data_IF_993653404136
#
_entry.id   IF_993653404136
#
_cell.length_a   1.000
_cell.length_b   1.000
_cell.length_c   1.000
_cell.angle_alpha   90.00
_cell.angle_beta   90.00
_cell.angle_gamma   90.00
#
_symmetry.space_group_name_H-M   'P 1'
#
loop_
_entity.id
_entity.type
_entity.pdbx_description
1 polymer ?
#
# COMPACT_ATOMS: atom_id res chain seq x y z
N UNK A 1 2.25 10.04 32.90
CA UNK A 1 1.42 8.92 31.53
C UNK A 1 2.53 7.69 31.04
N UNK A 2 1.55 6.87 31.14
CA UNK A 2 1.82 5.73 30.26
C UNK A 2 2.78 5.99 28.93
N UNK A 3 3.34 5.42 28.78
CA UNK A 3 3.92 5.09 27.18
C UNK A 3 2.79 4.97 26.26
N UNK A 4 2.90 5.35 25.40
CA UNK A 4 1.54 4.91 24.21
C UNK A 4 2.27 3.81 23.31
N UNK A 5 0.86 3.01 23.79
CA UNK A 5 0.98 1.77 22.74
C UNK A 5 1.67 1.51 21.62
N UNK A 6 2.33 0.65 20.88
CA UNK A 6 2.93 0.17 19.97
C UNK A 6 2.34 -0.60 19.06
N UNK A 7 1.75 -0.56 18.06
CA UNK A 7 0.85 -1.45 17.16
C UNK A 7 1.62 -1.70 16.48
N UNK A 8 2.54 -3.19 16.59
CA UNK A 8 3.57 -3.67 15.23
C UNK A 8 2.40 -4.90 14.81
N UNK A 9 3.32 -4.50 13.06
CA UNK A 9 2.51 -5.55 12.40
C UNK A 9 3.80 -6.30 11.39
N UNK A 10 3.32 -7.42 11.49
CA UNK A 10 4.63 -8.71 10.56
C UNK A 10 3.83 -9.09 9.50
N UNK A 11 4.53 -8.81 8.27
CA UNK A 11 4.02 -9.40 7.03
C UNK A 11 4.68 -10.78 6.85
N UNK A 12 3.98 -11.24 6.00
CA UNK A 12 3.70 -12.86 5.64
C UNK A 12 5.17 -12.91 5.55
N UNK A 13 6.21 -12.55 4.72
CA UNK A 13 7.82 -12.59 4.99
C UNK A 13 8.36 -12.80 5.96
N UNK A 14 8.15 -11.81 6.77
CA UNK A 14 8.46 -12.03 8.44
C UNK A 14 7.78 -13.31 9.37
N UNK A 15 7.19 -14.04 8.59
CA UNK A 15 6.27 -15.29 9.67
C UNK A 15 6.09 -16.42 8.48
N UNK A 16 7.15 -16.51 7.73
CA UNK A 16 7.18 -17.43 6.02
C UNK A 16 7.59 -19.24 6.76
N UNK A 17 7.97 -18.93 8.10
CA UNK A 17 8.67 -20.32 8.67
C UNK A 17 8.64 -19.96 10.37
N UNK A 18 8.54 -21.07 10.79
CA UNK A 18 8.11 -21.47 12.11
C UNK A 18 9.55 -20.74 13.00
N UNK A 19 10.56 -21.27 11.97
CA UNK A 19 11.99 -20.30 12.97
C UNK A 19 11.62 -19.08 12.53
N UNK A 20 11.16 -18.02 11.71
CA UNK A 20 11.20 -16.70 11.68
C UNK A 20 9.75 -16.50 12.54
N UNK A 21 9.10 -16.92 12.53
CA UNK A 21 7.73 -16.94 14.16
C UNK A 21 8.78 -17.06 15.51
N UNK A 22 9.28 -17.81 15.41
CA UNK A 22 9.84 -17.39 16.95
C UNK A 22 11.05 -16.61 16.84
N UNK A 23 11.79 -15.82 16.15
CA UNK A 23 12.43 -14.78 15.68
C UNK A 23 11.74 -13.54 16.09
N UNK A 24 10.63 -13.45 15.17
CA UNK A 24 9.40 -12.35 15.61
C UNK A 24 9.42 -12.46 16.87
N UNK A 25 8.64 -13.47 17.73
CA UNK A 25 8.44 -13.56 19.31
C UNK A 25 9.10 -13.28 20.01
N UNK A 26 10.68 -13.36 20.05
CA UNK A 26 12.04 -12.88 20.58
C UNK A 26 11.68 -11.20 20.85
N UNK A 27 11.51 -10.87 19.24
CA UNK A 27 11.54 -9.35 19.49
C UNK A 27 10.49 -8.77 20.03
N UNK A 28 9.47 -9.32 19.82
CA UNK A 28 8.49 -8.85 20.64
C UNK A 28 7.96 -8.72 21.90
N UNK A 29 8.79 -10.02 22.53
CA UNK A 29 8.78 -10.20 23.98
C UNK A 29 9.68 -9.21 24.77
N UNK A 30 11.29 -8.93 23.69
CA UNK A 30 11.63 -7.74 24.38
C UNK A 30 11.20 -6.19 24.60
N UNK A 31 10.32 -6.06 23.33
CA UNK A 31 9.99 -4.86 22.77
C UNK A 31 9.06 -4.55 24.02
N UNK A 32 8.00 -5.54 24.55
CA UNK A 32 6.73 -5.62 25.53
C UNK A 32 7.59 -5.46 26.81
N UNK A 33 8.35 -5.79 27.19
CA UNK A 33 9.54 -5.33 28.41
C UNK A 33 9.54 -4.09 28.57
N UNK A 34 9.35 -2.96 27.87
CA UNK A 34 9.56 -1.83 27.71
C UNK A 34 8.64 -0.95 27.35
N UNK A 35 7.42 -1.63 26.43
CA UNK A 35 6.56 -0.58 26.04
C UNK A 35 5.06 -1.65 25.32
N UNK A 36 3.75 -0.94 26.16
CA UNK A 36 3.05 -1.89 25.47
C UNK A 36 2.76 -2.21 23.98
N UNK A 37 2.38 -3.21 23.93
CA UNK A 37 2.20 -3.90 21.95
C UNK A 37 1.41 -4.56 21.83
N UNK A 38 0.73 -3.98 20.43
CA UNK A 38 -0.34 -4.77 20.44
C UNK A 38 0.37 -5.60 18.70
N UNK A 39 0.39 -6.44 18.73
CA UNK A 39 0.85 -7.25 17.83
C UNK A 39 -0.50 -7.59 16.51
N UNK A 40 0.19 -7.40 15.18
CA UNK A 40 -0.75 -7.56 13.90
C UNK A 40 -0.13 -8.60 13.16
N UNK A 41 -0.55 -9.64 12.85
CA UNK A 41 -0.17 -11.42 12.19
C UNK A 41 -0.37 -10.83 10.75
N UNK A 42 0.11 -11.08 9.26
CA UNK A 42 -0.65 -11.48 8.61
C UNK A 42 -0.66 -13.15 8.11
N UNK A 43 -0.96 -13.22 6.94
CA UNK A 43 -1.00 -14.57 6.66
C UNK A 43 0.78 -14.80 6.18
N UNK A 44 1.16 -15.77 6.52
CA UNK A 44 2.29 -16.49 6.03
C UNK A 44 2.84 -16.28 4.53
N UNK A 45 3.55 -16.14 4.29
CA UNK A 45 3.93 -16.08 2.63
C UNK A 45 3.30 -17.43 2.02
N UNK A 46 2.52 -16.64 0.70
CA UNK A 46 2.30 -18.12 -0.21
C UNK A 46 0.53 -18.21 0.49
N UNK A 47 0.64 -18.35 1.55
CA UNK A 47 -0.90 -18.94 2.54
C UNK A 47 -2.38 -18.51 1.29
N UNK A 48 -2.59 -16.92 1.33
CA UNK A 48 -3.38 -16.30 1.06
C UNK A 48 -3.55 -16.67 -0.88
N UNK A 49 -2.42 -16.83 -1.42
CA UNK A 49 -2.75 -17.22 -2.98
C UNK A 49 -2.87 -19.14 -2.77
N UNK A 50 -2.07 -20.39 -2.10
CA UNK A 50 -2.53 -21.31 -1.60
C UNK A 50 -4.20 -21.82 -1.29
N UNK A 51 -4.64 -20.71 -0.36
CA UNK A 51 -5.83 -20.73 -0.29
C UNK A 51 -6.80 -20.40 -1.66
N UNK A 52 -7.02 -19.48 -1.64
CA UNK A 52 -7.89 -19.03 -3.00
C UNK A 52 -7.50 -19.98 -4.32
N UNK A 53 -6.47 -20.83 -4.21
CA UNK A 53 -6.41 -21.75 -5.38
C UNK A 53 -7.30 -23.17 -5.03
N UNK A 54 -7.15 -23.44 -3.36
CA UNK A 54 -8.13 -24.24 -2.81
C UNK A 54 -10.02 -24.16 -3.24
N UNK A 55 -9.77 -22.43 -3.50
CA UNK A 55 -11.38 -22.40 -3.87
C UNK A 55 -11.91 -22.15 -5.22
N UNK A 56 -10.56 -22.30 -5.93
CA UNK A 56 -10.78 -22.02 -7.51
C UNK A 56 -10.95 -23.53 -7.75
N UNK A 57 -9.78 -25.16 -7.31
CA UNK A 57 -10.21 -25.87 -7.19
C UNK A 57 -12.11 -26.61 -6.82
N UNK A 58 -12.34 -26.54 -5.97
CA UNK A 58 -13.40 -26.41 -5.75
C UNK A 58 -14.92 -25.56 -6.41
N UNK A 59 -14.52 -24.94 -7.66
CA UNK A 59 -15.31 -24.14 -8.26
C UNK A 59 -15.86 -23.07 -7.44
N UNK A 60 -15.08 -22.93 -6.23
CA UNK A 60 -16.12 -21.98 -5.27
C UNK A 60 -15.94 -20.10 -6.45
N UNK A 61 -16.68 -19.60 -5.49
CA UNK A 61 -16.87 -18.01 -5.83
C UNK A 61 -16.04 -17.36 -4.82
N UNK A 62 -14.81 -16.50 -5.47
CA UNK A 62 -13.86 -16.01 -4.43
C UNK A 62 -14.60 -15.08 -3.39
N UNK A 63 -16.39 -14.53 -4.03
CA UNK A 63 -17.05 -13.44 -3.85
C UNK A 63 -17.75 -13.79 -3.04
N UNK A 64 -17.54 -15.07 -1.85
CA UNK A 64 -18.63 -15.46 -0.98
C UNK A 64 -18.05 -14.96 0.61
N UNK A 65 -19.27 -15.45 1.35
CA UNK A 65 -19.08 -15.37 2.73
C UNK A 65 -17.90 -16.67 3.00
N UNK A 66 -18.21 -17.86 2.18
CA UNK A 66 -17.48 -19.01 2.83
C UNK A 66 -15.90 -19.01 2.36
N UNK A 67 -15.39 -18.25 0.76
CA UNK A 67 -14.13 -17.77 0.91
C UNK A 67 -13.35 -16.80 1.41
N UNK A 68 -14.08 -16.02 2.01
CA UNK A 68 -13.79 -14.68 3.24
C UNK A 68 -13.07 -15.73 4.68
N UNK A 69 -14.34 -16.85 4.89
CA UNK A 69 -13.49 -17.57 5.80
C UNK A 69 -12.22 -18.42 5.83
N UNK A 70 -12.38 -19.31 4.60
CA UNK A 70 -11.30 -19.81 3.98
C UNK A 70 -9.85 -18.79 3.83
N UNK A 71 -10.32 -17.40 3.13
CA UNK A 71 -8.85 -16.91 3.17
C UNK A 71 -8.46 -16.69 4.48
N UNK A 72 -9.39 -15.82 5.51
CA UNK A 72 -9.33 -15.52 6.79
C UNK A 72 -8.39 -16.63 7.61
N UNK A 73 -8.42 -17.48 7.60
CA UNK A 73 -7.84 -18.71 8.25
C UNK A 73 -6.65 -18.58 7.97
N UNK A 74 -5.64 -17.73 7.31
CA UNK A 74 -4.72 -17.90 6.66
C UNK A 74 -4.08 -17.15 8.28
N UNK A 75 -4.26 -15.92 8.32
CA UNK A 75 -4.35 -15.30 9.64
C UNK A 75 -4.37 -15.20 10.71
N UNK A 76 -5.55 -16.30 11.04
CA UNK A 76 -5.45 -16.42 12.10
C UNK A 76 -4.62 -17.87 12.64
N UNK A 77 -4.67 -18.45 11.86
CA UNK A 77 -3.39 -19.69 11.91
C UNK A 77 -1.96 -18.99 12.55
N UNK A 78 -1.70 -17.68 11.85
CA UNK A 78 -0.29 -16.95 12.20
C UNK A 78 -0.43 -16.00 13.58
N UNK A 79 -1.63 -15.81 13.91
CA UNK A 79 -1.72 -15.42 15.03
C UNK A 79 -1.64 -15.99 15.79
N UNK A 80 -2.08 -17.33 15.93
CA UNK A 80 -2.41 -17.85 16.90
C UNK A 80 -0.89 -18.71 17.04
N UNK A 81 0.30 -19.29 16.16
CA UNK A 81 1.15 -19.55 16.23
C UNK A 81 2.32 -18.42 17.04
N UNK A 82 2.21 -17.49 16.94
CA UNK A 82 2.73 -16.33 17.18
C UNK A 82 2.16 -15.71 18.82
N UNK A 83 0.91 -16.10 19.05
CA UNK A 83 1.02 -16.54 20.40
C UNK A 83 1.00 -17.43 21.16
N UNK A 84 1.62 -18.66 20.51
CA UNK A 84 1.99 -19.92 21.50
C UNK A 84 3.46 -19.87 21.09
N UNK A 85 3.98 -19.49 20.51
CA UNK A 85 5.74 -18.52 20.34
C UNK A 85 5.89 -17.97 21.40
N UNK A 86 5.00 -16.83 21.80
CA UNK A 86 5.65 -16.13 22.89
C UNK A 86 5.07 -16.57 24.55
N UNK A 87 4.00 -17.49 24.50
CA UNK A 87 3.91 -18.45 25.55
C UNK A 87 4.84 -19.02 26.06
N UNK A 88 5.42 -19.76 25.36
CA UNK A 88 7.00 -20.78 25.25
C UNK A 88 8.07 -19.61 25.51
N UNK A 89 7.91 -18.40 25.39
CA UNK A 89 9.23 -17.39 26.17
C UNK A 89 8.30 -17.06 27.21
N UNK A 90 7.68 -17.97 27.76
CA UNK A 90 7.01 -16.95 29.51
C UNK A 90 6.34 -16.16 29.22
N UNK A 91 5.67 -15.03 28.12
CA UNK A 91 5.44 -14.47 28.15
C UNK A 91 3.34 -14.71 27.63
N UNK A 92 2.43 -13.80 28.76
CA UNK A 92 1.33 -13.99 28.57
C UNK A 92 0.46 -13.36 27.15
N UNK A 93 0.18 -14.10 26.06
CA UNK A 93 -0.36 -13.99 25.06
C UNK A 93 -1.48 -13.89 24.37
N UNK A 94 -1.73 -13.63 23.85
CA UNK A 94 -3.28 -13.41 23.40
C UNK A 94 -4.04 -13.47 21.63
N UNK A 95 -4.09 -14.62 21.23
CA UNK A 95 -4.58 -14.94 19.69
C UNK A 95 -6.02 -13.90 19.87
N UNK A 96 -6.53 -13.00 18.82
CA UNK A 96 -7.52 -12.59 18.54
C UNK A 96 -7.84 -12.56 17.27
N UNK A 97 -8.51 -12.84 16.45
CA UNK A 97 -9.49 -12.49 15.33
C UNK A 97 -9.99 -11.23 15.45
N UNK A 98 -10.31 -10.66 14.00
CA UNK A 98 -10.71 -9.37 13.54
C UNK A 98 -12.17 -8.95 14.39
N UNK A 99 -12.87 -10.28 15.10
CA UNK A 99 -13.83 -9.75 15.28
C UNK A 99 -14.22 -9.37 17.13
N UNK A 100 -13.21 -10.14 17.23
CA UNK A 100 -12.87 -10.21 18.97
C UNK A 100 -11.45 -8.87 19.52
N UNK A 101 -10.99 -8.68 17.92
CA UNK A 101 -10.55 -7.03 18.53
C UNK A 101 -10.97 -6.22 17.66
N UNK A 102 -12.60 -6.38 17.65
CA UNK A 102 -13.57 -5.15 17.52
C UNK A 102 -13.36 -4.90 16.60
N UNK A 103 -12.95 -5.18 15.36
CA UNK A 103 -12.51 -4.61 13.97
C UNK A 103 -14.03 -4.55 13.23
N UNK A 104 -14.73 -3.66 12.58
CA UNK A 104 -16.33 -3.41 12.17
C UNK A 104 -16.11 -3.14 10.69
N UNK A 105 -16.77 -3.93 10.21
CA UNK A 105 -16.64 -3.60 8.24
C UNK A 105 -17.88 -3.35 7.62
N UNK A 106 -18.27 -2.92 6.81
CA UNK A 106 -19.27 -2.76 6.07
C UNK A 106 -18.83 -2.87 4.43
N UNK A 107 -19.54 -2.87 3.46
CA UNK A 107 -19.98 -3.71 2.18
C UNK A 107 -19.37 -4.79 1.61
N UNK A 108 -19.42 -5.44 0.54
CA UNK A 108 -18.89 -7.03 0.29
C UNK A 108 -17.81 -7.86 0.46
N UNK A 109 -18.23 -9.23 -0.08
CA UNK A 109 -17.00 -10.28 0.93
C UNK A 109 -16.05 -9.50 0.17
N UNK A 110 -15.20 -10.34 0.94
CA UNK A 110 -13.70 -10.07 0.03
C UNK A 110 -12.93 -8.76 -0.23
N UNK A 111 -13.92 -7.38 -0.16
CA UNK A 111 -13.58 -6.34 -0.09
C UNK A 111 -14.70 -5.18 0.95
N UNK A 112 -14.30 -5.47 1.55
CA UNK A 112 -15.29 -5.57 2.98
C UNK A 112 -14.06 -3.46 3.43
N UNK A 113 -15.10 -2.83 4.07
CA UNK A 113 -14.44 -1.57 4.58
C UNK A 113 -14.51 -1.62 5.81
N UNK A 114 -13.34 -1.38 6.71
CA UNK A 114 -12.76 -0.97 7.82
C UNK A 114 -13.73 -0.17 8.45
N UNK A 115 -15.11 -0.02 8.93
CA UNK A 115 -15.72 1.33 9.62
C UNK A 115 -15.09 1.93 10.78
N UNK A 116 -15.12 0.81 11.71
CA UNK A 116 -14.90 1.39 12.86
C UNK A 116 -13.76 0.57 13.78
N UNK A 117 -13.30 0.61 14.53
CA UNK A 117 -12.21 0.06 15.41
C UNK A 117 -13.23 0.44 17.03
N UNK A 118 -13.26 -0.88 17.91
CA UNK A 118 -13.98 -0.74 19.40
C UNK A 118 -12.61 -1.92 20.03
N UNK A 119 -11.83 -1.33 20.45
CA UNK A 119 -10.43 -2.20 21.19
C UNK A 119 -10.88 -2.52 22.29
N UNK A 120 -12.19 -2.67 22.70
CA UNK A 120 -12.33 -3.34 24.43
C UNK A 120 -11.70 -4.46 25.12
N UNK A 121 -12.05 -5.19 23.87
CA UNK A 121 -10.75 -6.84 23.72
C UNK A 121 -9.25 -6.59 24.13
N UNK A 122 -9.05 -5.90 23.27
CA UNK A 122 -7.65 -5.47 23.49
C UNK A 122 -6.91 -4.16 24.30
N UNK A 123 -7.69 -3.75 25.15
CA UNK A 123 -7.35 -2.92 25.98
C UNK A 123 -7.33 -3.65 27.64
N UNK A 124 -8.70 -4.69 27.37
CA UNK A 124 -8.57 -5.75 29.01
C UNK A 124 -7.66 -6.63 28.48
N UNK A 125 -6.92 -6.98 27.45
CA UNK A 125 -6.05 -8.07 27.50
C UNK A 125 -4.79 -7.74 27.94
N UNK A 126 -4.31 -6.23 27.44
CA UNK A 126 -3.34 -4.87 27.79
C UNK A 126 -3.44 -4.61 28.86
N UNK A 127 -4.36 -4.23 29.92
CA UNK A 127 -4.48 -4.59 31.59
C UNK A 127 -4.19 -5.79 32.43
N UNK A 128 -4.26 -6.89 31.73
CA UNK A 128 -3.87 -7.98 32.23
C UNK A 128 -2.71 -8.52 32.07
N UNK A 129 -1.66 -7.55 31.58
CA UNK A 129 -0.46 -7.78 31.20
C UNK A 129 -0.18 -8.73 30.28
N UNK A 130 -1.15 -9.07 29.58
CA UNK A 130 -0.80 -10.07 28.14
C UNK A 130 -0.62 -9.12 27.04
N UNK A 131 -0.07 -10.02 25.68
CA UNK A 131 0.14 -9.81 24.44
C UNK A 131 -0.78 -9.69 23.59
N UNK A 132 -1.63 -8.57 22.99
CA UNK A 132 -2.57 -9.12 22.10
C UNK A 132 -2.08 -9.16 20.87
N UNK A 133 -2.26 -10.31 20.14
CA UNK A 133 -1.92 -11.09 18.48
C UNK A 133 -3.49 -10.67 18.02
N UNK A 134 -3.23 -9.96 17.33
CA UNK A 134 -4.54 -9.94 15.77
C UNK A 134 -3.96 -10.53 14.63
N UNK A 135 -4.80 -11.05 14.35
CA UNK A 135 -5.49 -11.60 12.93
C UNK A 135 -5.22 -10.52 12.28
N UNK A 136 -4.42 -9.94 10.98
CA UNK A 136 -5.00 -8.93 10.12
C UNK A 136 -5.99 -9.29 9.07
N UNK A 137 -6.22 -8.04 8.42
CA UNK A 137 -7.10 -8.71 7.08
C UNK A 137 -8.57 -8.64 7.13
N UNK A 138 -8.68 -8.93 8.31
CA UNK A 138 -10.54 -9.73 8.84
C UNK A 138 -11.20 -8.36 9.59
N UNK A 139 -11.96 -8.45 9.43
CA UNK A 139 -13.08 -7.56 10.24
C UNK A 139 -14.80 -7.96 10.71
N UNK A 140 -15.46 -7.95 11.57
CA UNK A 140 -16.51 -8.19 11.41
C UNK A 140 -17.37 -7.65 10.68
N UNK A 141 -18.53 -8.19 9.89
CA UNK A 141 -19.22 -8.17 9.37
C UNK A 141 -20.94 -8.74 9.38
N UNK A 142 -21.81 -7.58 10.14
CA UNK A 142 -23.24 -8.20 10.78
C UNK A 142 -23.21 -9.36 10.96
N UNK A 143 -22.81 -10.09 9.93
CA UNK A 143 -23.67 -11.94 10.34
C UNK A 143 -22.22 -12.81 10.02
N UNK A 144 -20.99 -12.62 10.14
CA UNK A 144 -20.00 -12.97 9.79
C UNK A 144 -18.63 -12.43 9.79
N UNK A 145 -17.48 -12.76 9.53
CA UNK A 145 -16.31 -12.34 9.66
C UNK A 145 -16.22 -12.38 7.78
N UNK A 146 -15.64 -10.95 7.27
CA UNK A 146 -15.46 -10.71 6.00
C UNK A 146 -13.56 -9.87 5.75
N UNK A 147 -13.36 -10.33 4.65
CA UNK A 147 -12.15 -9.79 4.31
C UNK A 147 -11.47 -8.63 3.81
N UNK A 148 -10.47 -7.75 4.61
CA UNK A 148 -10.41 -6.31 3.80
C UNK A 148 -10.07 -6.29 2.41
N UNK A 149 -9.57 -6.93 1.68
CA UNK A 149 -9.02 -7.01 0.37
C UNK A 149 -7.22 -6.69 0.58
N UNK A 150 -6.65 -6.88 -0.33
CA UNK A 150 -5.02 -6.67 -0.40
C UNK A 150 -4.79 -5.42 0.73
N UNK A 151 -3.40 -5.98 1.16
CA UNK A 151 -3.38 -4.81 2.20
C UNK A 151 -3.97 -4.57 3.62
N UNK A 152 -4.47 -5.47 3.83
CA UNK A 152 -5.82 -5.32 4.97
C UNK A 152 -5.12 -5.39 6.16
N UNK A 153 -3.97 -6.38 6.35
CA UNK A 153 -3.06 -6.22 7.49
C UNK A 153 -2.48 -5.10 7.85
N UNK A 154 -2.24 -3.98 7.21
CA UNK A 154 -1.60 -2.74 7.17
C UNK A 154 -2.78 -2.04 7.74
N UNK A 155 -3.79 -2.09 7.26
CA UNK A 155 -4.93 -1.30 7.08
C UNK A 155 -5.38 -1.64 8.90
N UNK A 156 -5.13 -2.87 9.03
CA UNK A 156 -5.60 -3.13 10.33
C UNK A 156 -4.61 -2.35 11.58
N UNK A 157 -3.38 -2.78 11.34
CA UNK A 157 -2.22 -2.35 11.81
C UNK A 157 -2.54 -0.53 12.16
N UNK A 158 -3.20 0.04 11.39
CA UNK A 158 -3.02 1.59 11.27
C UNK A 158 -4.32 2.27 12.01
N UNK A 159 -5.16 1.67 11.75
CA UNK A 159 -6.76 1.46 12.61
C UNK A 159 -6.30 1.11 13.87
N UNK A 160 -5.84 -0.03 14.17
CA UNK A 160 -5.71 -0.10 15.52
C UNK A 160 -4.88 1.09 16.37
N UNK A 161 -3.74 1.59 15.60
CA UNK A 161 -2.95 2.39 16.00
C UNK A 161 -3.88 3.62 16.75
N UNK A 162 -5.01 4.06 15.47
CA UNK A 162 -5.72 5.08 15.64
C UNK A 162 -6.53 5.09 16.74
N UNK A 163 -7.39 3.99 17.00
CA UNK A 163 -8.48 3.26 18.07
C UNK A 163 -7.77 3.60 19.34
N UNK A 164 -6.42 3.25 19.81
CA UNK A 164 -5.66 2.92 20.85
C UNK A 164 -4.88 4.54 21.16
N UNK A 165 -4.58 5.15 19.95
CA UNK A 165 -3.58 7.00 20.00
C UNK A 165 -2.47 6.42 20.04
N UNK A 166 -1.92 5.66 19.85
CA UNK A 166 -0.41 4.74 19.05
C UNK A 166 -0.03 5.41 18.71
N UNK A 167 1.00 4.57 18.29
CA UNK A 167 2.15 4.49 17.13
C UNK A 167 1.64 3.51 16.26
N UNK A 168 2.20 2.88 14.70
CA UNK A 168 2.57 2.02 13.67
C UNK A 168 3.83 1.26 13.62
N UNK A 169 4.32 0.38 13.79
CA UNK A 169 5.38 0.25 13.21
C UNK A 169 5.30 -1.07 12.18
N UNK A 170 5.54 -0.87 11.00
CA UNK A 170 5.13 -1.82 9.76
C UNK A 170 6.54 -2.72 9.59
N UNK A 171 6.90 -3.90 9.80
CA UNK A 171 7.62 -4.46 10.27
C UNK A 171 8.00 -5.29 8.61
N UNK A 172 8.77 -5.22 8.07
CA UNK A 172 9.14 -5.58 6.28
C UNK A 172 10.23 -6.41 6.16
N UNK A 173 10.74 -6.56 4.96
CA UNK A 173 12.08 -7.20 4.60
C UNK A 173 12.91 -6.00 3.76
N UNK A 174 12.56 -4.79 3.93
CA UNK A 174 13.40 -3.89 3.17
C UNK A 174 13.13 -2.85 4.95
N UNK A 175 14.79 -2.12 5.16
CA UNK A 175 14.26 -1.30 6.16
C UNK A 175 14.13 -0.34 6.68
N UNK A 176 13.65 0.64 5.04
CA UNK A 176 13.30 1.74 4.82
C UNK A 176 12.19 1.94 3.76
N UNK A 177 12.23 3.38 3.69
CA UNK A 177 12.31 3.57 2.33
C UNK A 177 12.79 4.51 1.16
N UNK A 178 12.25 3.64 -0.07
CA UNK A 178 13.54 4.53 -0.22
C UNK A 178 13.02 5.53 -1.52
N UNK A 179 14.28 6.04 -2.21
CA UNK A 179 13.67 6.87 -3.33
C UNK A 179 13.50 6.26 -4.55
N UNK A 180 13.74 4.86 -5.26
CA UNK A 180 13.15 3.82 -5.77
C UNK A 180 13.20 2.33 -5.53
N UNK A 181 12.50 1.27 -5.92
CA UNK A 181 13.02 -0.21 -5.55
C UNK A 181 14.31 -0.61 -5.41
N UNK A 182 15.11 -0.73 -4.42
CA UNK A 182 16.67 -0.63 -4.50
C UNK A 182 16.76 -1.78 -5.34
N UNK A 183 16.06 -2.98 -5.79
CA UNK A 183 16.22 -4.05 -6.40
C UNK A 183 15.93 -3.79 -7.81
N UNK A 184 15.41 -3.07 -7.92
CA UNK A 184 15.80 -2.20 -9.94
C UNK A 184 16.68 -1.20 -10.14
N UNK A 185 16.29 -0.66 -8.93
CA UNK A 185 17.28 0.77 -9.08
C UNK A 185 18.78 0.85 -8.19
N UNK A 186 19.97 0.34 -7.78
CA UNK A 186 21.04 0.20 -7.34
C UNK A 186 21.21 1.29 -6.53
N UNK A 187 21.25 2.68 -7.10
CA UNK A 187 21.30 3.97 -7.05
C UNK A 187 20.59 4.24 -5.72
N UNK A 188 19.44 3.70 -5.47
CA UNK A 188 18.02 3.99 -4.75
C UNK A 188 18.74 4.78 -3.33
N UNK A 189 18.35 5.63 -2.55
CA UNK A 189 18.66 6.07 -1.42
C UNK A 189 17.50 6.01 -0.44
N UNK A 190 18.36 5.82 0.71
CA UNK A 190 16.92 5.49 2.03
C UNK A 190 16.51 6.51 2.73
N UNK A 191 14.91 6.68 2.49
CA UNK A 191 14.35 7.88 3.03
C UNK A 191 14.41 7.60 4.53
N UNK A 192 14.91 8.76 5.36
CA UNK A 192 14.69 8.83 7.04
C UNK A 192 13.25 8.78 7.39
N UNK A 193 12.93 10.10 6.71
CA UNK A 193 11.63 10.97 6.87
C UNK A 193 10.89 11.21 6.14
N UNK A 194 9.51 11.09 5.96
CA UNK A 194 8.87 11.47 4.89
C UNK A 194 7.25 11.59 5.69
N UNK A 195 6.55 12.83 4.73
CA UNK A 195 5.19 13.03 5.68
C UNK A 195 4.39 11.70 5.01
N UNK A 196 2.83 12.12 5.85
CA UNK A 196 1.53 11.16 5.20
C UNK A 196 1.21 11.56 3.88
N UNK A 197 1.41 12.68 3.40
CA UNK A 197 0.74 13.15 1.96
C UNK A 197 1.52 12.22 1.14
N UNK A 198 3.37 12.03 1.46
CA UNK A 198 4.03 11.81 0.44
C UNK A 198 4.14 9.93 0.38
N UNK A 199 3.85 9.29 1.51
CA UNK A 199 3.54 8.08 1.76
C UNK A 199 2.32 7.90 1.12
N UNK A 200 1.25 8.60 1.30
CA UNK A 200 0.13 8.42 0.47
C UNK A 200 0.42 8.15 -1.25
N UNK A 201 0.89 9.06 -1.89
CA UNK A 201 1.18 9.11 -3.11
C UNK A 201 2.27 8.03 -3.50
N UNK A 202 3.43 7.45 -2.69
CA UNK A 202 4.19 6.48 -3.09
C UNK A 202 3.20 5.38 -3.12
N UNK A 203 2.59 4.99 -2.37
CA UNK A 203 1.62 3.65 -2.16
C UNK A 203 0.58 3.52 -3.10
N UNK A 204 0.07 4.91 -3.54
CA UNK A 204 -1.37 4.96 -4.81
C UNK A 204 0.08 5.10 -6.57
N UNK A 205 0.88 5.46 -6.24
CA UNK A 205 1.82 5.06 -7.65
C UNK A 205 2.89 3.84 -7.87
N UNK A 206 2.08 2.69 -6.30
CA UNK A 206 2.21 1.42 -7.00
C UNK A 206 3.14 0.74 -6.10
N UNK A 207 4.04 1.27 -5.05
CA UNK A 207 5.29 0.86 -4.44
C UNK A 207 4.80 0.11 -3.56
N UNK A 208 5.41 -0.80 -3.20
CA UNK A 208 4.98 -1.76 -2.05
C UNK A 208 5.64 -1.80 -0.99
N UNK A 209 5.41 -0.52 -0.28
CA UNK A 209 5.95 -0.04 0.73
C UNK A 209 5.06 -0.10 1.96
N UNK A 210 3.60 0.20 1.60
CA UNK A 210 2.35 0.30 2.30
C UNK A 210 1.14 0.38 1.69
N UNK A 211 -0.33 -0.57 2.01
CA UNK A 211 -1.22 -0.23 1.05
C UNK A 211 -1.66 0.58 1.15
N UNK A 212 -2.02 1.66 -0.12
CA UNK A 212 -2.92 2.61 -0.18
C UNK A 212 -3.48 3.22 0.83
N UNK A 213 -4.63 2.18 1.39
CA UNK A 213 -5.75 2.10 2.09
C UNK A 213 -5.19 2.55 3.71
N UNK A 214 -4.73 2.43 3.83
CA UNK A 214 -3.90 2.20 4.96
C UNK A 214 -3.19 3.76 5.00
N UNK A 215 -2.37 4.01 4.25
CA UNK A 215 -1.54 5.75 4.19
C UNK A 215 -2.36 6.41 3.98
N UNK A 216 -3.70 6.32 3.44
CA UNK A 216 -4.67 7.34 3.76
C UNK A 216 -5.32 7.41 4.61
N UNK A 217 -5.81 6.27 5.89
CA UNK A 217 -6.22 6.26 7.00
C UNK A 217 -5.23 7.01 8.00
N UNK A 218 -3.88 6.84 7.84
CA UNK A 218 -2.77 7.15 8.54
C UNK A 218 -2.47 8.68 8.54
N UNK A 219 -2.47 9.43 7.20
CA UNK A 219 -2.81 10.84 7.15
C UNK A 219 -4.15 11.15 7.16
N UNK A 220 -5.67 11.02 7.62
CA UNK A 220 -6.46 11.13 8.27
C UNK A 220 -6.53 11.50 9.54
N UNK A 221 -5.82 10.12 10.14
CA UNK A 221 -6.16 10.08 11.52
C UNK A 221 -4.87 10.54 11.95
N UNK A 222 -3.62 11.24 11.70
CA UNK A 222 -2.70 11.27 12.45
C UNK A 222 -1.57 10.68 12.82
N UNK A 223 -1.96 9.66 12.51
CA UNK A 223 -0.92 7.88 13.11
C UNK A 223 0.62 8.23 12.55
N UNK A 224 1.30 8.47 13.60
CA UNK A 224 2.97 8.14 13.33
C UNK A 224 3.12 6.71 12.67
N UNK A 225 3.99 6.30 11.54
CA UNK A 225 4.39 4.89 11.13
C UNK A 225 5.99 5.46 10.99
N UNK A 226 6.42 3.89 12.09
CA UNK A 226 7.73 3.46 11.38
C UNK A 226 7.71 2.20 10.90
N UNK A 227 8.47 2.27 9.71
CA UNK A 227 8.81 1.22 8.97
C UNK A 227 10.48 0.74 9.21
N UNK A 228 10.60 -0.83 9.51
CA UNK A 228 11.22 -1.16 10.06
C UNK A 228 12.09 -2.47 9.70
N UNK A 229 13.22 -2.91 9.38
CA UNK A 229 13.62 -4.46 9.02
C UNK A 229 13.61 -5.59 9.83
N UNK A 230 12.66 -6.54 9.31
CA UNK A 230 12.47 -7.78 10.44
C UNK A 230 14.19 -8.55 11.29
N UNK A 231 15.15 -8.18 10.64
CA UNK A 231 16.60 -9.05 11.15
C UNK A 231 17.38 -7.71 11.35
N UNK A 232 16.98 -6.81 11.47
CA UNK A 232 18.11 -5.37 11.11
C UNK A 232 17.59 -4.36 11.69
N UNK A 233 17.93 -3.87 13.07
CA UNK A 233 17.44 -2.61 13.88
C UNK A 233 18.74 -1.68 13.03
N UNK A 234 18.45 -0.45 12.82
CA UNK A 234 19.21 0.82 12.31
C UNK A 234 18.43 1.65 11.71
N UNK A 235 18.95 1.08 10.27
CA UNK A 235 17.89 1.85 9.05
C UNK A 235 16.43 1.53 9.61
N UNK A 236 15.20 3.29 9.44
CA UNK A 236 14.12 3.09 9.73
C UNK A 236 13.64 4.31 8.78
N UNK A 237 12.10 4.62 8.13
CA UNK A 237 11.88 5.70 7.70
C UNK A 237 10.60 5.50 8.72
N UNK A 238 10.63 7.09 9.10
CA UNK A 238 9.49 7.46 9.96
C UNK A 238 8.66 8.28 9.33
N UNK A 239 7.62 8.24 9.65
CA UNK A 239 6.49 9.10 8.91
C UNK A 239 5.69 10.02 10.08
N UNK A 240 5.50 11.05 9.30
CA UNK A 240 4.67 11.99 10.44
C UNK A 240 4.62 12.57 9.50
N UNK A 241 4.21 14.25 10.68
CA UNK A 241 3.91 16.24 9.96
C UNK A 241 5.57 16.04 9.20
N UNK A 242 5.00 16.63 7.74
CA UNK A 242 6.09 16.89 7.69
C UNK A 242 6.59 18.14 7.82
N UNK A 243 8.26 18.19 7.73
CA UNK A 243 8.96 19.33 7.97
C UNK A 243 8.94 20.19 6.70
N UNK A 244 7.80 20.31 5.84
CA UNK A 244 7.98 21.43 4.80
C UNK A 244 9.12 20.57 3.74
N UNK A 245 10.23 19.27 3.88
CA UNK A 245 10.93 19.21 2.73
C UNK A 245 9.66 17.56 2.20
N UNK A 246 9.80 17.71 0.59
CA UNK A 246 9.10 16.72 0.34
C UNK A 246 10.67 15.81 -1.04
N UNK A 247 10.71 14.81 -0.42
CA UNK A 247 12.03 14.13 -0.92
C UNK A 247 11.12 13.70 -2.17
N UNK A 248 12.01 13.39 -3.31
CA UNK A 248 11.61 13.17 -4.77
C UNK A 248 12.15 11.35 -4.60
N UNK A 249 10.72 10.40 -5.27
CA UNK A 249 10.97 9.10 -5.45
C UNK A 249 10.69 8.59 -7.18
N UNK A 250 11.26 7.91 -7.17
CA UNK A 250 10.52 7.22 -8.48
C UNK A 250 9.96 5.88 -8.15
N UNK A 251 8.79 5.82 -8.91
CA UNK A 251 8.10 4.37 -8.70
C UNK A 251 7.76 3.52 -10.38
N UNK A 252 7.94 2.19 -10.39
CA UNK A 252 7.71 1.41 -11.48
C UNK A 252 6.83 0.63 -10.73
N UNK A 253 5.60 1.03 -11.66
CA UNK A 253 4.02 0.17 -11.66
C UNK A 253 4.05 -1.25 -12.66
N UNK A 254 4.49 -2.18 -12.62
CA UNK A 254 3.98 -2.87 -13.81
C UNK A 254 2.71 -3.78 -14.40
N UNK A 255 2.16 -4.06 -15.37
CA UNK A 255 1.13 -4.80 -15.66
C UNK A 255 -0.10 -4.05 -15.48
N UNK A 256 0.17 -2.80 -16.24
CA UNK A 256 -1.13 -1.81 -16.31
C UNK A 256 -1.85 -2.09 -17.73
N UNK A 257 -2.79 -2.28 -17.70
CA UNK A 257 -4.02 -2.01 -18.97
C UNK A 257 -4.30 -0.15 -19.01
N UNK A 258 -3.92 0.53 -20.25
CA UNK A 258 -4.42 1.76 -20.57
C UNK A 258 -5.82 1.32 -21.25
N UNK A 259 -6.75 2.05 -20.33
CA UNK A 259 -8.25 2.03 -21.05
C UNK A 259 -8.73 3.28 -21.60
N UNK A 260 -9.10 4.08 -22.89
CA UNK A 260 -9.62 5.00 -22.96
C UNK A 260 -11.18 5.01 -23.55
N UNK A 261 -11.58 6.02 -23.46
CA UNK A 261 -13.11 5.99 -23.84
C UNK A 261 -13.56 7.80 -23.76
N UNK A 262 -14.85 7.62 -24.21
CA UNK A 262 -15.53 8.89 -24.24
C UNK A 262 -16.70 8.64 -23.15
N UNK A 263 -17.22 10.13 -22.57
CA UNK A 263 -18.87 10.20 -22.42
C UNK A 263 -19.11 11.46 -22.67
N UNK A 264 -20.78 11.18 -22.71
CA UNK A 264 -21.29 12.74 -23.59
C UNK A 264 -21.27 13.92 -22.43
N UNK A 265 -21.40 14.42 -23.42
CA UNK A 265 -21.14 16.11 -22.21
C UNK A 265 -22.33 16.02 -21.30
N UNK A 266 -23.48 15.51 -21.18
CA UNK A 266 -24.65 15.35 -20.09
C UNK A 266 -24.10 14.85 -18.83
N UNK A 267 -22.99 14.14 -18.58
CA UNK A 267 -21.95 13.72 -17.56
C UNK A 267 -21.50 14.19 -16.64
N UNK A 268 -21.29 14.61 -15.49
CA UNK A 268 -21.14 15.25 -14.72
C UNK A 268 -19.31 14.83 -14.05
N UNK A 269 -18.86 16.36 -14.05
CA UNK A 269 -17.71 16.05 -12.94
C UNK A 269 -17.59 15.06 -11.61
N UNK A 270 -19.02 15.30 -11.26
CA UNK A 270 -19.07 14.23 -10.48
C UNK A 270 -19.26 12.96 -10.17
N UNK A 271 -19.87 12.69 -11.67
CA UNK A 271 -19.64 10.87 -12.20
C UNK A 271 -18.45 10.72 -12.58
N UNK A 272 -17.58 11.18 -13.40
CA UNK A 272 -16.34 10.95 -13.68
C UNK A 272 -15.35 11.11 -11.93
N UNK A 273 -15.37 11.63 -11.04
CA UNK A 273 -14.83 11.70 -9.57
C UNK A 273 -15.66 10.09 -9.34
N UNK A 274 -17.16 9.84 -9.24
CA UNK A 274 -17.72 8.72 -8.88
C UNK A 274 -16.78 7.27 -9.58
N UNK A 275 -16.62 7.33 -10.88
CA UNK A 275 -15.85 6.92 -11.26
C UNK A 275 -14.14 6.36 -11.16
N UNK A 276 -13.64 7.23 -10.32
CA UNK A 276 -12.33 6.64 -9.80
C UNK A 276 -12.49 6.11 -8.78
N UNK A 277 -13.49 6.81 -8.23
CA UNK A 277 -13.89 6.19 -6.67
C UNK A 277 -13.99 4.81 -6.55
N UNK A 278 -14.80 4.40 -7.62
CA UNK A 278 -15.24 2.68 -7.65
C UNK A 278 -14.11 2.26 -8.28
N UNK A 279 -13.34 2.83 -9.24
CA UNK A 279 -12.31 1.83 -9.83
C UNK A 279 -11.05 1.85 -8.61
N UNK A 280 -10.75 2.51 -7.75
CA UNK A 280 -9.80 3.04 -6.43
C UNK A 280 -10.03 1.68 -5.95
N UNK A 281 -11.15 1.20 -5.62
CA UNK A 281 -11.88 0.65 -4.46
C UNK A 281 -11.33 -1.38 -5.17
N UNK A 282 -11.28 -1.26 -6.30
CA UNK A 282 -10.90 -2.27 -7.33
C UNK A 282 -9.59 -2.70 -7.39
N UNK A 283 -8.89 -1.18 -7.35
CA UNK A 283 -7.55 -1.11 -7.80
C UNK A 283 -7.05 0.20 -7.16
N UNK A 284 -6.58 -0.18 -6.08
CA UNK A 284 -6.05 1.49 -5.38
C UNK A 284 -5.29 2.06 -5.86
N UNK A 285 -4.40 1.23 -6.88
CA UNK A 285 -3.69 2.99 -7.78
C UNK A 285 -4.28 2.73 -8.84
N UNK A 286 -5.37 2.70 -9.39
CA UNK A 286 -5.83 3.20 -10.33
C UNK A 286 -6.01 4.97 -11.07
N UNK A 287 -5.65 5.44 -11.75
CA UNK A 287 -5.78 6.36 -12.15
C UNK A 287 -6.38 6.87 -13.25
N UNK A 288 -7.39 7.90 -13.14
CA UNK A 288 -8.30 8.71 -13.80
C UNK A 288 -7.45 9.95 -14.89
N UNK A 289 -7.35 10.14 -16.20
CA UNK A 289 -6.99 11.50 -16.44
C UNK A 289 -8.38 11.91 -17.29
N UNK A 290 -9.21 13.06 -16.98
CA UNK A 290 -9.91 13.56 -18.38
C UNK A 290 -9.79 14.83 -18.73
N UNK A 291 -10.28 14.76 -19.59
CA UNK A 291 -10.54 16.22 -20.49
C UNK A 291 -11.49 16.33 -20.94
N UNK A 292 -12.49 17.72 -20.79
CA UNK A 292 -13.77 17.81 -21.58
C UNK A 292 -13.92 18.46 -22.59
N UNK A 293 -14.54 18.89 -23.72
CA UNK A 293 -14.67 19.56 -25.35
C UNK A 293 -16.02 19.81 -25.22
N UNK A 294 -16.57 20.28 -25.91
CA UNK A 294 -17.86 20.52 -26.90
C UNK A 294 -18.70 19.30 -27.09
N UNK A 295 -17.87 18.31 -27.50
CA UNK A 295 -18.37 16.81 -27.33
C UNK A 295 -18.35 15.94 -26.51
N UNK A 296 -18.01 16.38 -24.94
CA UNK A 296 -18.08 15.61 -23.88
C UNK A 296 -16.74 15.50 -23.39
N UNK A 297 -16.43 13.86 -22.39
CA UNK A 297 -15.56 13.54 -21.79
C UNK A 297 -14.61 12.82 -22.81
N UNK A 298 -13.13 12.93 -22.90
CA UNK A 298 -12.06 11.68 -22.72
C UNK A 298 -11.76 11.80 -21.78
N UNK A 299 -11.32 10.21 -21.50
CA UNK A 299 -10.94 9.60 -20.53
C UNK A 299 -9.62 8.65 -20.46
N UNK A 300 -8.78 9.06 -19.86
CA UNK A 300 -7.94 7.97 -19.76
C UNK A 300 -7.33 7.13 -18.67
N UNK A 301 -7.73 5.50 -18.45
CA UNK A 301 -7.84 5.23 -17.32
C UNK A 301 -6.72 3.80 -16.98
N UNK A 302 -5.76 3.91 -15.79
CA UNK A 302 -4.38 3.16 -15.94
C UNK A 302 -4.77 2.43 -14.75
N UNK A 303 -4.57 1.14 -15.05
CA UNK A 303 -5.73 -0.08 -14.19
C UNK A 303 -4.54 -1.46 -13.98
N UNK A 304 -4.58 -2.35 -13.44
CA UNK A 304 -4.04 -3.27 -13.40
C UNK A 304 -4.39 -4.38 -14.62
N UNK A 305 -3.69 -4.73 -14.98
CA UNK A 305 -4.49 -5.96 -15.95
C UNK A 305 -5.94 -6.85 -15.82
N UNK A 306 -5.62 -7.41 -14.53
CA UNK A 306 -6.67 -8.15 -13.55
C UNK A 306 -7.78 -7.18 -13.69
N UNK A 307 -7.54 -6.32 -13.34
CA UNK A 307 -9.12 -5.29 -13.21
C UNK A 307 -9.65 -4.50 -13.82
N UNK A 308 -9.00 -4.86 -15.39
CA UNK A 308 -9.69 -3.95 -16.85
C UNK A 308 -10.60 -4.31 -17.24
N UNK A 309 -11.63 -5.56 -16.97
CA UNK A 309 -12.37 -5.96 -17.61
C UNK A 309 -13.84 -5.34 -16.67
N UNK A 310 -13.29 -5.59 -15.02
CA UNK A 310 -14.66 -4.97 -14.04
C UNK A 310 -14.17 -4.01 -14.15
N UNK A 311 -13.00 -2.83 -14.27
CA UNK A 311 -13.04 -1.52 -14.80
C UNK A 311 -14.55 -0.57 -15.60
N UNK A 312 -14.42 -1.48 -16.87
CA UNK A 312 -15.13 -1.71 -18.18
C UNK A 312 -16.53 -1.78 -17.47
N UNK A 313 -17.19 -2.76 -16.75
CA UNK A 313 -18.43 -3.15 -16.35
C UNK A 313 -18.63 -1.74 -15.07
N UNK A 314 -17.97 -1.24 -14.39
CA UNK A 314 -18.01 -0.05 -13.77
C UNK A 314 -18.16 1.19 -14.49
N UNK A 315 -17.66 1.54 -15.32
CA UNK A 315 -17.72 2.81 -16.69
C UNK A 315 -18.80 2.56 -17.03
N UNK A 316 -19.56 1.22 -17.54
CA UNK A 316 -20.78 1.18 -18.44
C UNK A 316 -22.06 1.51 -17.66
N UNK A 317 -21.90 0.92 -16.11
CA UNK A 317 -22.65 1.28 -15.20
C UNK A 317 -22.95 2.95 -14.65
N UNK A 318 -22.11 3.66 -15.04
CA UNK A 318 -22.09 5.22 -14.89
C UNK A 318 -22.40 5.80 -16.31
N UNK A 319 -23.14 5.29 -17.58
CA UNK A 319 -23.20 5.75 -18.85
C UNK A 319 -21.80 6.31 -19.48
N UNK A 320 -20.57 5.76 -19.16
CA UNK A 320 -19.22 5.90 -19.81
C UNK A 320 -18.67 4.68 -20.11
N UNK A 321 -18.34 5.25 -21.12
CA UNK A 321 -17.72 3.93 -22.63
C UNK A 321 -16.10 3.71 -22.84
N UNK A 322 -15.58 2.94 -21.73
CA UNK A 322 -14.77 2.39 -22.10
C UNK A 322 -13.86 1.32 -23.03
N UNK A 323 -12.62 1.34 -23.49
CA UNK A 323 -12.08 0.40 -24.12
C UNK A 323 -10.95 0.09 -23.66
N UNK A 324 -10.33 -0.80 -24.23
CA UNK A 324 -8.74 -1.18 -24.13
C UNK A 324 -7.94 -0.74 -24.92
N UNK A 325 -7.26 0.28 -24.66
CA UNK A 325 -6.18 0.61 -25.75
C UNK A 325 -5.10 -0.25 -26.10
N UNK A 326 -5.10 -1.06 -27.13
CA UNK A 326 -3.74 -1.62 -27.64
C UNK A 326 -3.48 -2.85 -27.00
N UNK A 327 -2.93 -4.05 -27.42
CA UNK A 327 -2.52 -5.16 -27.10
C UNK A 327 -1.14 -5.14 -26.21
N UNK A 328 -0.74 -3.87 -26.09
CA UNK A 328 0.57 -3.79 -25.12
C UNK A 328 0.87 -3.73 -24.11
N UNK A 329 1.31 -4.84 -22.89
CA UNK A 329 1.60 -4.67 -21.94
C UNK A 329 2.44 -3.70 -21.41
N UNK A 330 1.74 -3.03 -20.77
CA UNK A 330 2.13 -1.68 -20.39
C UNK A 330 2.49 -1.41 -18.76
N UNK A 331 3.78 -0.45 -18.47
CA UNK A 331 3.92 -0.15 -17.14
C UNK A 331 4.12 1.34 -16.74
N UNK A 332 3.74 1.78 -15.59
CA UNK A 332 3.56 3.05 -15.99
C UNK A 332 5.06 3.70 -14.31
N UNK A 333 5.85 4.83 -14.98
CA UNK A 333 6.68 5.20 -14.07
C UNK A 333 6.17 6.60 -13.53
N UNK A 334 6.11 6.76 -12.35
CA UNK A 334 6.05 7.94 -11.49
C UNK A 334 7.35 8.50 -11.19
N UNK A 335 7.18 9.84 -11.36
CA UNK A 335 8.38 10.60 -10.03
C UNK A 335 7.27 11.50 -9.21
N UNK A 336 7.94 11.54 -8.31
CA UNK A 336 7.00 11.61 -7.09
C UNK A 336 7.66 13.02 -5.90
N UNK A 337 7.20 13.86 -5.97
CA UNK A 337 8.05 14.67 -5.14
C UNK A 337 7.80 16.22 -5.44
N UNK A 338 8.90 17.18 -4.86
CA UNK A 338 8.86 18.31 -5.08
C UNK A 338 9.40 18.82 -6.75
N UNK A 339 8.35 18.40 -7.77
CA UNK A 339 9.26 18.45 -8.93
C UNK A 339 8.54 20.26 -9.78
N UNK A 340 8.50 20.91 -8.57
CA UNK A 340 7.84 22.22 -8.78
C UNK A 340 8.45 23.38 -9.71
N UNK A 341 10.08 22.77 -9.67
CA UNK A 341 11.34 23.40 -10.13
C UNK A 341 11.18 23.87 -11.26
N UNK A 342 12.17 25.10 -11.87
CA UNK A 342 12.27 24.91 -13.64
C UNK A 342 12.94 24.38 -14.24
N UNK A 343 12.92 23.37 -14.82
CA UNK A 343 13.37 22.66 -15.73
C UNK A 343 13.39 21.13 -16.43
N UNK A 344 12.37 20.63 -15.04
CA UNK A 344 11.48 19.57 -15.16
C UNK A 344 11.67 19.04 -16.30
N UNK A 345 10.96 19.55 -17.70
CA UNK A 345 10.81 18.74 -18.48
C UNK A 345 11.94 18.47 -19.86
N UNK A 346 12.83 19.21 -19.65
CA UNK A 346 14.32 19.25 -19.99
C UNK A 346 15.01 17.94 -19.12
N UNK A 347 14.94 17.48 -17.67
CA UNK A 347 14.82 16.25 -16.71
C UNK A 347 14.36 15.31 -17.61
N UNK A 348 12.94 15.32 -17.41
CA UNK A 348 11.77 14.21 -18.71
C UNK A 348 12.64 14.06 -19.64
N UNK A 349 12.57 15.06 -20.89
CA UNK A 349 13.50 14.69 -22.11
C UNK A 349 14.50 13.96 -22.10
N UNK A 350 15.66 14.21 -21.68
CA UNK A 350 17.07 13.34 -21.08
C UNK A 350 16.58 12.24 -20.11
N UNK A 351 15.72 11.85 -19.72
CA UNK A 351 15.58 10.66 -18.91
C UNK A 351 15.20 9.83 -20.42
N UNK A 352 13.79 10.66 -20.98
CA UNK A 352 13.53 9.23 -21.86
C UNK A 352 14.35 9.11 -23.10
N UNK A 353 15.24 10.00 -23.41
CA UNK A 353 15.54 9.75 -24.30
C UNK A 353 17.29 8.54 -24.02
N UNK A 354 17.33 9.08 -22.85
CA UNK A 354 18.51 8.19 -22.20
C UNK A 354 17.99 6.53 -21.86
N UNK A 355 17.00 6.44 -21.48
CA UNK A 355 16.32 5.39 -21.78
C UNK A 355 15.71 4.50 -22.72
N UNK A 356 15.92 5.25 -23.95
CA UNK A 356 15.56 5.47 -25.38
C UNK A 356 13.61 4.51 -24.79
N UNK A 357 12.51 5.48 -24.19
CA UNK A 357 11.81 4.65 -24.07
C UNK A 357 10.66 5.88 -24.93
N UNK A 358 9.71 4.87 -25.05
CA UNK A 358 8.47 5.21 -26.35
C UNK A 358 7.06 5.38 -25.30
N UNK A 359 7.05 7.01 -24.95
CA UNK A 359 5.69 6.94 -24.08
C UNK A 359 4.87 6.96 -25.17
N UNK A 360 3.44 5.92 -24.75
CA UNK A 360 2.52 5.67 -25.13
C UNK A 360 1.18 6.92 -23.86
N UNK A 361 1.78 7.68 -23.01
CA UNK A 361 1.12 8.85 -22.19
C UNK A 361 1.77 8.97 -21.23
N UNK A 362 1.69 10.55 -21.07
CA UNK A 362 2.21 11.47 -20.29
C UNK A 362 1.23 12.06 -19.48
N UNK A 363 1.18 12.44 -18.02
CA UNK A 363 0.57 13.31 -17.33
C UNK A 363 1.27 13.49 -16.04
N UNK A 364 0.48 14.78 -15.64
CA UNK A 364 1.38 15.58 -14.09
C UNK A 364 -0.31 15.81 -13.64
N UNK A 365 -0.31 15.39 -12.32
CA UNK A 365 -1.13 15.81 -11.48
C UNK A 365 -0.33 16.53 -10.29
N UNK A 366 -0.33 17.46 -10.20
CA UNK A 366 0.12 18.03 -8.50
C UNK A 366 1.57 17.70 -8.49
N UNK A 367 2.02 16.94 -7.26
CA UNK A 367 3.43 16.87 -7.33
C UNK A 367 4.06 15.25 -7.73
N UNK A 368 3.00 15.15 -8.71
CA UNK A 368 3.24 13.45 -9.30
C UNK A 368 3.48 13.54 -10.81
N UNK A 369 4.51 12.93 -11.62
CA UNK A 369 4.76 12.88 -13.09
C UNK A 369 4.43 11.45 -13.18
N UNK A 370 3.91 11.13 -14.09
CA UNK A 370 3.64 9.58 -14.74
C UNK A 370 3.26 9.56 -15.77
N UNK A 371 4.62 8.35 -16.44
CA UNK A 371 4.58 7.88 -17.83
C UNK A 371 4.72 6.82 -18.14
N UNK A 372 3.82 6.78 -19.14
CA UNK A 372 2.75 5.21 -19.37
C UNK A 372 4.11 4.72 -20.90
N UNK A 373 4.76 3.83 -20.55
CA UNK A 373 5.77 3.00 -21.32
C UNK A 373 5.03 1.26 -21.56
N UNK A 374 5.73 0.90 -22.82
CA UNK A 374 5.93 -0.58 -23.10
C UNK A 374 6.57 -1.15 -21.86
N UNK A 375 5.75 -2.02 -21.43
CA UNK A 375 6.82 -2.99 -20.01
C UNK A 375 8.15 -3.24 -20.05
N UNK A 376 8.45 -3.53 -21.26
CA UNK A 376 10.02 -3.43 -21.49
C UNK A 376 10.80 -2.65 -21.31
N UNK A 377 10.14 -1.43 -21.64
CA UNK A 377 11.61 -0.23 -21.12
C UNK A 377 10.97 0.26 -20.46
N UNK A 378 10.28 -0.24 -18.76
CA UNK A 378 9.81 0.53 -17.48
C UNK A 378 11.06 0.55 -16.82
N UNK A 379 11.62 -0.67 -16.63
CA UNK A 379 13.21 -0.55 -15.59
C UNK A 379 14.16 0.63 -16.43
N UNK A 380 14.75 0.26 -17.28
CA UNK A 380 15.40 1.08 -18.28
C UNK A 380 14.69 3.04 -17.56
N UNK A 381 13.70 3.38 -17.80
CA UNK A 381 13.12 4.34 -17.57
C UNK A 381 13.08 5.42 -16.03
N UNK A 382 12.88 3.80 -15.45
CA UNK A 382 12.93 4.13 -13.56
C UNK A 382 14.10 5.00 -13.44
N UNK A 383 15.42 4.10 -14.07
CA UNK A 383 16.82 4.64 -13.81
C UNK A 383 17.24 5.87 -14.17
N UNK A 384 16.49 5.90 -15.63
CA UNK A 384 16.97 7.55 -16.02
C UNK A 384 16.02 8.61 -15.06
N UNK A 385 14.81 8.02 -14.95
CA UNK A 385 14.76 9.31 -14.21
C UNK A 385 14.63 9.32 -12.83
N UNK A 386 15.80 8.07 -12.01
CA UNK A 386 15.87 8.23 -10.73
C UNK A 386 17.19 9.28 -10.78
N UNK A 387 17.90 8.82 -12.30
CA UNK A 387 19.24 9.97 -11.97
C UNK A 387 19.01 11.04 -12.37
N UNK A 388 18.08 11.39 -13.24
CA UNK A 388 17.95 12.97 -13.69
C UNK A 388 17.36 13.43 -12.04
N UNK A 389 16.20 13.16 -11.57
CA UNK A 389 15.11 13.31 -10.55
C UNK A 389 15.68 13.93 -9.05
N UNK A 390 16.87 12.71 -8.72
CA UNK A 390 17.12 12.67 -7.64
C UNK A 390 18.54 12.47 -7.70
N UNK A 391 19.00 11.68 -8.57
CA UNK A 391 20.77 12.46 -8.11
C UNK A 391 21.57 13.31 -8.76
N UNK A 392 21.26 14.02 -9.74
CA UNK A 392 21.77 15.37 -10.37
C UNK A 392 20.95 16.46 -9.74
N UNK A 393 20.22 16.12 -9.15
CA UNK A 393 19.29 17.09 -8.28
C UNK A 393 19.73 17.34 -7.05
N UNK A 394 20.31 16.14 -6.57
CA UNK A 394 21.30 16.24 -5.14
C UNK A 394 22.84 16.89 -5.18
N UNK A 395 23.08 17.19 -6.61
CA UNK A 395 24.70 17.89 -6.93
C UNK A 395 24.82 19.65 -6.61
N UNK A 396 24.89 20.39 -5.33
CA UNK A 396 24.80 21.16 -5.56
C UNK A 396 25.28 21.72 -6.89
N UNK A 397 24.83 23.00 -7.56
CA UNK A 397 24.59 23.74 -8.64
C UNK A 397 26.49 23.77 -8.89
N UNK A 398 27.01 23.44 -10.05
CA UNK A 398 29.20 23.60 -9.11
C UNK A 398 29.19 25.39 -8.60
N UNK A 399 29.93 24.76 -8.06
CA UNK A 399 31.25 26.24 -7.85
C UNK A 399 32.04 25.85 -9.60
N UNK A 400 31.55 26.36 -10.08
CA UNK A 400 32.60 27.19 -11.15
C UNK A 400 33.97 26.70 -10.33
N UNK A 401 34.86 26.28 -10.05
CA UNK A 401 36.36 26.21 -10.35
C UNK A 401 37.08 26.83 -11.55
N UNK A 402 36.78 28.36 -11.17
CA UNK A 402 37.83 29.43 -11.81
C UNK A 402 39.69 29.08 -11.72
N UNK A 403 39.96 28.45 -12.54
CA UNK A 403 41.64 28.25 -12.93
C UNK A 403 41.76 29.13 -13.58
#
# INVERSE_FOLDING_TARGET
>A
MTAPVVIRKYGGEALASPSRIRVAAEQIAERAARTPIVVVASARRGVTDHLLGLIDEVGGNRISRSADRVIASGEIVSAALLALALQRLGRKAVALDGREAGLLATGDWSRARLRRVQPRRIREVLTSGAIPVVAGFQARRRRGLATLGRGGSDLTAVALAAALGGECELVKDVPALYTADPGLCPAAQPLTRVSHAFLAELARAGAKVCHPRAAVVAAREGVPIRFTHFQHEGLATVVGAGDGSSPVAVVLRPDIALLTGQAPAAITGQTVRRLLVQLRRLDAGAEVTASRDEFGWRLAVFVTRDSRLESITIAQSLGIGLMVTGDADLSTVSVIGDITTDGWTGRLRAAIDTAQAEPVRLTRAGRRLLVAVPSGQGIPLLRALHREFVELAAEPEGVACSA
#
